data_IF_350730740030
#
_entry.id   IF_350730740030
#
_cell.length_a   1.000
_cell.length_b   1.000
_cell.length_c   1.000
_cell.angle_alpha   90.00
_cell.angle_beta   90.00
_cell.angle_gamma   90.00
#
_symmetry.space_group_name_H-M   'P 1'
#
loop_
_entity.id
_entity.type
_entity.pdbx_description
1 polymer ?
#
# COMPACT_ATOMS: atom_id res chain seq x y z
N UNK A 1 51.26 15.63 5.00
CA UNK A 1 50.70 14.42 4.54
C UNK A 1 49.94 13.74 5.36
N UNK A 2 50.05 13.31 6.60
CA UNK A 2 49.75 12.61 7.66
C UNK A 2 48.06 13.19 7.24
N UNK A 3 47.16 14.04 7.69
CA UNK A 3 46.12 14.80 7.83
C UNK A 3 45.28 14.68 6.61
N UNK A 4 46.25 15.42 5.40
CA UNK A 4 45.54 14.90 4.52
C UNK A 4 44.86 14.06 3.95
N UNK A 5 45.73 12.61 4.27
CA UNK A 5 45.76 11.51 3.59
C UNK A 5 44.82 10.79 4.77
N UNK A 6 44.36 11.07 6.00
CA UNK A 6 43.14 10.74 7.02
C UNK A 6 41.91 11.75 6.39
N UNK A 7 41.84 13.17 5.62
CA UNK A 7 40.55 13.77 5.67
C UNK A 7 40.11 12.89 4.12
N UNK A 8 40.87 12.73 3.55
CA UNK A 8 40.65 11.95 2.25
C UNK A 8 40.15 10.29 2.67
N UNK A 9 41.49 9.95 3.10
CA UNK A 9 40.39 8.31 3.90
C UNK A 9 39.05 8.71 4.41
N UNK A 10 38.15 9.89 4.99
CA UNK A 10 37.40 9.72 5.91
C UNK A 10 36.70 9.97 4.69
N UNK A 11 36.70 11.30 3.80
CA UNK A 11 35.61 11.45 2.62
C UNK A 11 35.56 10.19 1.59
N UNK A 12 36.35 9.52 1.29
CA UNK A 12 36.31 7.93 0.72
C UNK A 12 35.77 7.14 1.18
N UNK A 13 35.47 6.69 2.36
CA UNK A 13 35.13 5.55 3.47
C UNK A 13 34.27 5.66 4.24
N UNK A 14 34.26 7.08 5.21
CA UNK A 14 33.36 6.90 6.24
C UNK A 14 32.28 7.72 5.10
N UNK A 15 32.09 8.90 4.73
CA UNK A 15 31.34 10.15 4.18
C UNK A 15 29.85 9.54 3.21
N UNK A 16 30.52 8.58 2.17
CA UNK A 16 29.48 8.03 1.67
C UNK A 16 28.76 7.15 2.55
N UNK A 17 29.28 5.98 3.58
CA UNK A 17 28.41 5.59 4.54
C UNK A 17 27.38 5.84 5.46
N UNK A 18 28.26 7.47 5.81
CA UNK A 18 26.84 8.35 6.11
C UNK A 18 26.07 8.77 5.71
N UNK A 19 26.22 9.31 4.31
CA UNK A 19 24.84 9.49 3.64
C UNK A 19 24.47 8.67 3.35
N UNK A 20 24.81 7.39 2.82
CA UNK A 20 23.55 6.12 2.77
C UNK A 20 22.72 6.14 3.76
N UNK A 21 23.44 5.78 4.91
CA UNK A 21 22.83 5.94 6.40
C UNK A 21 21.73 6.65 6.53
N UNK A 22 21.89 8.13 6.42
CA UNK A 22 20.96 9.36 6.29
C UNK A 22 19.63 9.07 5.38
N UNK A 23 20.11 8.52 3.98
CA UNK A 23 19.50 8.93 2.84
C UNK A 23 18.50 7.18 3.42
N UNK A 24 19.04 6.28 3.48
CA UNK A 24 17.89 4.83 4.46
C UNK A 24 17.41 5.43 5.28
N UNK A 25 17.63 5.97 6.20
CA UNK A 25 16.62 6.26 7.35
C UNK A 25 16.08 7.54 7.00
N UNK A 26 15.96 8.33 6.29
CA UNK A 26 15.36 9.39 5.65
C UNK A 26 13.49 8.49 4.39
N UNK A 27 14.34 7.26 3.88
CA UNK A 27 13.35 6.79 2.96
C UNK A 27 12.80 5.58 3.09
N UNK A 28 13.44 4.78 4.50
CA UNK A 28 12.38 3.67 4.92
C UNK A 28 11.21 4.10 5.14
N UNK A 29 10.15 3.26 4.92
CA UNK A 29 8.51 3.79 5.93
C UNK A 29 7.59 3.61 4.53
N UNK A 30 6.94 3.63 4.90
CA UNK A 30 5.45 4.28 4.07
C UNK A 30 5.39 4.69 3.37
N UNK A 31 4.06 4.52 2.33
CA UNK A 31 3.34 6.33 2.19
C UNK A 31 3.09 7.15 2.92
N UNK A 32 3.18 8.41 3.05
CA UNK A 32 2.26 9.12 4.26
C UNK A 32 1.17 9.41 4.16
N UNK A 33 0.48 9.14 2.82
CA UNK A 33 -0.87 9.25 2.65
C UNK A 33 -1.45 8.72 1.03
N UNK A 34 -3.02 8.34 1.44
CA UNK A 34 -3.86 7.60 0.08
C UNK A 34 -3.68 8.55 -0.91
N UNK A 35 -3.63 10.03 -1.00
CA UNK A 35 -2.96 10.50 -2.42
C UNK A 35 -1.30 10.15 -2.63
N UNK A 36 0.01 10.16 -1.77
CA UNK A 36 0.98 9.39 -2.13
C UNK A 36 0.82 7.83 -3.21
N UNK A 37 0.09 7.20 -2.54
CA UNK A 37 -0.14 5.78 -2.83
C UNK A 37 -0.33 5.98 -4.80
N UNK A 38 -1.86 6.71 -4.70
CA UNK A 38 -2.23 6.38 -6.01
C UNK A 38 -1.19 7.39 -6.59
N UNK A 39 -0.80 8.68 -6.28
CA UNK A 39 0.40 9.01 -7.18
C UNK A 39 1.56 8.40 -7.57
N UNK A 40 2.38 7.69 -6.80
CA UNK A 40 3.25 6.84 -7.08
C UNK A 40 2.69 5.58 -7.61
N UNK A 41 1.55 5.13 -8.11
CA UNK A 41 1.04 3.54 -8.64
C UNK A 41 2.10 3.73 -10.12
N UNK A 42 2.65 2.13 -10.04
CA UNK A 42 3.03 2.11 -11.42
C UNK A 42 2.30 1.77 -12.51
N UNK A 43 0.66 1.40 -11.99
CA UNK A 43 -0.63 0.36 -12.44
C UNK A 43 -1.62 1.36 -12.53
N UNK A 44 -2.57 1.13 -13.50
CA UNK A 44 -3.79 2.01 -13.38
C UNK A 44 -4.95 1.60 -12.25
N UNK A 45 -4.56 0.32 -12.01
CA UNK A 45 -5.63 -0.37 -11.08
C UNK A 45 -5.25 -1.19 -10.40
N UNK A 46 -5.07 -1.22 -9.30
CA UNK A 46 -3.80 -1.91 -8.51
C UNK A 46 -4.83 -2.35 -6.60
N UNK A 47 -4.34 -3.35 -6.08
CA UNK A 47 -4.19 -3.46 -4.73
C UNK A 47 -2.63 -2.60 -4.18
N UNK A 48 -2.56 -2.12 -2.94
CA UNK A 48 -1.19 -1.28 -2.58
C UNK A 48 -1.48 -1.74 -1.06
N UNK A 49 -0.37 -2.40 -0.39
CA UNK A 49 -0.19 -2.71 0.97
C UNK A 49 1.55 -1.89 1.21
N UNK A 50 0.82 -1.47 2.20
CA UNK A 50 1.57 -0.24 3.24
C UNK A 50 2.71 -1.11 3.88
N UNK A 51 4.07 -0.64 4.09
CA UNK A 51 5.07 -0.91 5.42
C UNK A 51 4.29 -1.11 6.27
N UNK A 52 3.62 -0.09 6.94
CA UNK A 52 3.05 -0.38 8.48
C UNK A 52 2.24 -1.96 7.97
N UNK A 53 1.84 -2.07 6.87
CA UNK A 53 1.00 -3.79 6.98
C UNK A 53 1.83 -4.85 6.93
N UNK A 54 3.05 -4.35 5.85
CA UNK A 54 4.20 -5.45 5.78
C UNK A 54 5.23 -6.11 7.39
N UNK A 55 4.86 -4.78 8.37
CA UNK A 55 5.44 -5.35 9.58
C UNK A 55 4.82 -6.10 10.96
N UNK A 56 3.04 -5.82 10.61
CA UNK A 56 2.22 -6.73 10.97
C UNK A 56 2.10 -7.90 10.28
N UNK A 57 2.19 -8.26 9.14
CA UNK A 57 2.49 -9.40 8.52
C UNK A 57 3.41 -10.18 9.23
N UNK A 58 4.76 -9.50 9.06
CA UNK A 58 5.72 -10.04 9.55
C UNK A 58 5.86 -10.42 10.98
N UNK A 59 5.14 -10.21 12.16
CA UNK A 59 4.91 -11.18 13.26
C UNK A 59 3.58 -11.81 13.10
N UNK A 60 2.99 -11.97 11.52
CA UNK A 60 1.66 -12.81 11.94
C UNK A 60 1.96 -14.40 11.87
N UNK A 61 1.35 -15.04 12.33
CA UNK A 61 1.46 -17.04 12.52
C UNK A 61 1.64 -17.26 11.13
N UNK A 62 1.32 -16.63 9.82
CA UNK A 62 0.75 -17.10 8.54
C UNK A 62 2.50 -17.63 7.91
N UNK A 63 3.42 -16.57 8.11
CA UNK A 63 4.87 -16.50 7.69
C UNK A 63 5.82 -17.34 8.60
N UNK A 64 5.72 -18.08 9.38
CA UNK A 64 6.24 -18.41 10.53
C UNK A 64 7.23 -19.67 9.67
N UNK A 65 7.18 -19.89 8.68
CA UNK A 65 8.09 -20.69 7.50
C UNK A 65 9.05 -19.72 6.92
N UNK A 66 9.19 -18.96 6.98
CA UNK A 66 10.22 -17.99 6.48
C UNK A 66 11.21 -17.73 7.32
N UNK A 67 12.43 -18.18 6.50
CA UNK A 67 13.90 -17.61 6.73
C UNK A 67 13.76 -16.22 7.77
N UNK A 68 14.12 -16.43 9.34
CA UNK A 68 14.06 -14.81 9.60
C UNK A 68 14.36 -13.85 9.09
N UNK A 69 16.00 -13.97 8.88
CA UNK A 69 16.69 -13.16 7.82
C UNK A 69 15.70 -12.38 6.56
N UNK A 70 15.21 -13.09 6.05
CA UNK A 70 13.48 -12.80 4.93
C UNK A 70 12.98 -11.50 5.54
N UNK A 71 12.31 -12.12 6.83
CA UNK A 71 11.67 -11.31 7.63
C UNK A 71 11.98 -9.59 8.23
N UNK A 72 13.05 -10.11 7.94
CA UNK A 72 13.53 -8.84 8.90
C UNK A 72 14.09 -8.28 7.46
N UNK A 73 14.52 -8.04 6.04
CA UNK A 73 14.56 -7.55 5.09
C UNK A 73 13.20 -6.71 4.57
N UNK A 74 12.03 -7.15 5.42
CA UNK A 74 11.03 -6.55 4.60
C UNK A 74 10.83 -4.79 5.22
N UNK A 75 11.79 -5.12 6.30
CA UNK A 75 12.12 -3.57 6.70
C UNK A 75 12.27 -2.24 5.14
N UNK A 76 13.05 -2.90 4.46
CA UNK A 76 13.45 -2.19 3.17
C UNK A 76 12.28 -2.34 2.22
N UNK A 77 11.20 -2.65 2.59
CA UNK A 77 10.18 -2.73 1.46
C UNK A 77 9.22 -1.81 1.51
N UNK A 78 9.31 -0.53 1.17
CA UNK A 78 8.12 0.91 1.56
C UNK A 78 6.81 0.71 1.50
N UNK A 79 6.38 -0.22 0.50
CA UNK A 79 5.16 -0.91 -0.29
C UNK A 79 5.31 -1.49 -1.63
N UNK A 80 4.34 -2.13 -1.67
CA UNK A 80 3.81 -3.58 -2.76
C UNK A 80 2.39 -2.94 -3.41
N UNK A 81 2.91 -3.20 -4.82
CA UNK A 81 1.79 -2.55 -5.60
C UNK A 81 1.37 -4.04 -6.46
N UNK A 82 0.12 -4.46 -6.67
CA UNK A 82 -0.30 -5.33 -7.36
C UNK A 82 -1.30 -5.00 -8.16
N UNK A 83 -1.03 -5.18 -9.60
CA UNK A 83 -1.48 -4.93 -10.72
C UNK A 83 -2.84 -6.29 -10.96
N UNK A 84 -4.25 -5.79 -11.58
CA UNK A 84 -5.25 -7.04 -12.15
C UNK A 84 -4.83 -8.22 -12.57
N UNK A 85 -3.50 -8.07 -13.55
CA UNK A 85 -3.22 -8.86 -14.27
C UNK A 85 -2.41 -10.00 -13.75
N UNK A 86 -1.80 -9.38 -12.56
CA UNK A 86 -0.30 -10.42 -11.72
C UNK A 86 0.70 -9.95 -11.91
N UNK A 87 0.99 -8.30 -12.63
CA UNK A 87 2.29 -7.77 -12.43
C UNK A 87 2.42 -6.86 -10.76
N UNK A 88 3.89 -7.10 -10.37
CA UNK A 88 3.66 -6.60 -8.86
C UNK A 88 5.26 -5.73 -8.90
N UNK A 89 5.03 -4.10 -8.00
CA UNK A 89 5.54 -3.57 -8.50
C UNK A 89 5.87 -3.28 -6.78
N UNK A 90 7.49 -3.05 -6.40
CA UNK A 90 7.90 -3.30 -5.16
C UNK A 90 8.89 -2.05 -5.18
N UNK A 91 8.16 -1.08 -3.95
CA UNK A 91 8.58 0.41 -3.53
C UNK A 91 9.66 0.21 -2.47
N UNK A 92 11.24 0.68 -2.79
CA UNK A 92 11.98 0.53 -2.00
C UNK A 92 13.14 1.64 -1.70
N UNK A 93 13.99 2.08 -1.34
CA UNK A 93 14.90 3.50 -1.16
C UNK A 93 15.60 3.02 -2.16
N UNK A 94 16.15 1.90 -2.43
CA UNK A 94 17.21 2.40 -3.59
C UNK A 94 17.14 1.06 -4.87
N UNK A 95 15.74 0.90 -5.03
CA UNK A 95 15.30 0.10 -5.78
C UNK A 95 15.76 0.65 -7.70
N UNK A 96 16.03 2.05 -7.55
CA UNK A 96 16.78 2.83 -8.71
C UNK A 96 17.74 2.27 -8.92
N UNK A 97 18.35 1.40 -8.09
CA UNK A 97 19.89 1.32 -8.52
C UNK A 97 19.64 -0.34 -9.43
N UNK A 98 18.86 -1.23 -9.29
CA UNK A 98 18.77 -2.21 -10.85
C UNK A 98 18.61 -1.59 -12.17
N UNK A 99 18.27 -0.59 -12.61
CA UNK A 99 18.78 0.11 -13.74
C UNK A 99 20.26 0.31 -13.97
N UNK A 100 21.09 0.01 -13.21
CA UNK A 100 22.30 -0.07 -13.62
C UNK A 100 22.78 -1.58 -13.06
N UNK A 101 22.40 -2.31 -12.21
CA UNK A 101 22.92 -3.81 -11.59
C UNK A 101 21.47 -4.62 -11.63
N UNK A 102 21.43 -4.81 -12.84
CA UNK A 102 20.41 -5.78 -13.09
C UNK A 102 20.12 -6.58 -12.56
N UNK A 103 18.82 -7.29 -12.11
CA UNK A 103 18.48 -8.43 -10.94
C UNK A 103 17.89 -9.04 -11.71
N UNK A 104 18.20 -10.68 -11.81
CA UNK A 104 17.02 -11.00 -12.85
C UNK A 104 15.72 -11.52 -12.54
N UNK A 105 14.60 -11.27 -13.36
CA UNK A 105 13.07 -11.78 -13.27
C UNK A 105 12.75 -9.96 -12.34
N UNK A 106 13.46 -8.75 -12.50
CA UNK A 106 13.05 -7.56 -11.52
C UNK A 106 13.14 -6.07 -13.22
N UNK A 107 12.60 -6.00 -12.92
CA UNK A 107 12.95 -4.58 -14.42
C UNK A 107 12.59 -2.91 -13.30
N UNK A 108 13.30 -2.15 -13.33
CA UNK A 108 12.54 -0.91 -12.79
C UNK A 108 11.91 0.16 -13.59
N UNK A 109 10.49 0.35 -12.74
CA UNK A 109 9.51 0.90 -13.81
C UNK A 109 8.79 2.14 -12.73
N UNK A 110 8.65 3.73 -13.13
CA UNK A 110 7.87 4.19 -12.43
C UNK A 110 8.33 4.39 -10.63
N UNK A 111 9.51 3.91 -10.46
CA UNK A 111 9.84 4.47 -8.77
C UNK A 111 9.81 2.77 -8.08
N UNK A 112 9.39 1.65 -8.79
CA UNK A 112 9.56 0.41 -8.20
C UNK A 112 10.51 -0.21 -8.71
N UNK A 113 10.07 -1.67 -8.40
CA UNK A 113 10.67 -2.80 -9.28
C UNK A 113 9.64 -3.89 -9.07
N UNK A 114 9.39 -4.09 -10.65
CA UNK A 114 8.18 -5.01 -11.15
C UNK A 114 9.12 -6.48 -11.47
N UNK A 115 7.98 -7.42 -11.08
CA UNK A 115 8.14 -8.51 -11.43
C UNK A 115 6.88 -9.15 -11.87
N UNK A 116 7.38 -10.10 -12.79
CA UNK A 116 5.86 -10.24 -13.87
C UNK A 116 4.86 -9.28 -14.87
N UNK A 117 6.01 -8.64 -15.56
CA UNK A 117 5.31 -7.64 -16.21
C UNK A 117 4.39 -7.76 -17.00
N UNK A 118 2.72 -7.44 -16.97
CA UNK A 118 1.60 -7.59 -17.48
C UNK A 118 1.46 -5.81 -18.38
N UNK A 119 1.20 -5.52 -19.71
CA UNK A 119 1.23 -4.47 -20.35
C UNK A 119 -0.08 -4.12 -20.10
N UNK A 120 -1.06 -5.00 -19.54
CA UNK A 120 -2.37 -4.36 -19.63
C UNK A 120 -2.55 -3.57 -17.98
N UNK A 121 -1.51 -3.86 -17.03
CA UNK A 121 -1.58 -3.43 -16.05
C UNK A 121 -1.00 -1.75 -15.76
N UNK A 122 0.37 -1.58 -16.60
CA UNK A 122 0.76 -0.36 -17.22
C UNK A 122 0.07 0.78 -17.21
N UNK A 123 0.37 2.02 -16.19
CA UNK A 123 -0.11 3.33 -16.44
C UNK A 123 -0.40 3.62 -15.45
N UNK A 124 -0.74 5.38 -15.51
CA UNK A 124 -0.62 6.18 -13.81
C UNK A 124 -1.89 6.17 -13.29
N UNK A 125 -2.20 5.40 -12.19
CA UNK A 125 -3.73 5.94 -11.40
C UNK A 125 -3.83 7.47 -11.54
N UNK A 126 -4.88 8.09 -11.41
CA UNK A 126 -5.45 9.45 -11.19
C UNK A 126 -6.13 9.56 -9.71
N UNK A 127 -5.93 10.66 -9.09
CA UNK A 127 -6.24 10.45 -8.48
C UNK A 127 -7.65 11.54 -8.55
N UNK A 128 -9.09 10.70 -8.01
CA UNK A 128 -10.13 11.11 -9.00
C UNK A 128 -10.74 11.10 -7.17
N UNK A 129 -12.47 11.56 -7.48
CA UNK A 129 -13.28 11.89 -6.42
C UNK A 129 -13.85 10.68 -5.92
N UNK A 130 -13.46 9.33 -6.16
CA UNK A 130 -13.24 7.72 -5.34
C UNK A 130 -12.17 8.07 -4.08
N UNK A 131 -10.92 8.64 -4.78
CA UNK A 131 -10.11 8.54 -4.04
C UNK A 131 -10.30 9.43 -3.15
N UNK A 132 -10.63 10.79 -3.03
CA UNK A 132 -10.53 12.00 -2.36
C UNK A 132 -11.76 11.50 -1.04
N UNK A 133 -12.57 11.04 -1.21
CA UNK A 133 -13.23 11.04 -0.50
C UNK A 133 -12.40 9.76 0.76
N UNK A 134 -11.46 8.91 0.35
CA UNK A 134 -11.08 7.98 1.12
C UNK A 134 -9.85 9.22 2.32
N UNK A 135 -10.22 8.60 3.58
CA UNK A 135 -8.94 9.30 4.60
C UNK A 135 -8.09 9.15 4.09
N UNK A 136 -7.09 9.84 4.50
CA UNK A 136 -6.18 10.09 3.99
C UNK A 136 -4.85 9.06 4.58
N UNK A 137 -5.49 8.90 5.69
CA UNK A 137 -4.55 8.02 7.12
C UNK A 137 -4.94 6.17 6.65
N UNK A 138 -5.66 6.30 5.43
CA UNK A 138 -6.49 5.23 5.28
C UNK A 138 -5.48 4.31 4.05
N UNK A 139 -4.53 4.46 4.31
CA UNK A 139 -3.41 4.09 3.00
C UNK A 139 -2.82 2.83 3.58
N UNK A 140 -2.99 1.78 4.68
CA UNK A 140 -2.22 0.47 4.94
C UNK A 140 -2.56 -0.52 4.29
N UNK A 141 -3.80 -0.70 3.51
CA UNK A 141 -3.87 -1.20 2.47
C UNK A 141 -5.18 -0.11 1.37
N UNK A 142 -4.83 -0.06 -0.22
CA UNK A 142 -5.65 0.58 -1.24
C UNK A 142 -5.83 -0.41 -1.89
N UNK A 143 -7.30 -0.43 -1.96
CA UNK A 143 -7.37 -1.09 -3.19
C UNK A 143 -8.62 -0.12 -4.84
N UNK A 144 -7.38 0.50 -5.55
CA UNK A 144 -8.48 1.26 -7.05
C UNK A 144 -8.54 0.52 -7.94
N UNK A 145 -9.80 0.45 -8.38
CA UNK A 145 -10.43 0.30 -9.49
C UNK A 145 -11.20 0.75 -10.46
N UNK A 146 -11.96 1.35 -11.61
CA UNK A 146 -12.18 2.69 -12.41
C UNK A 146 -13.61 2.86 -11.61
N UNK A 147 -14.09 1.65 -10.73
CA UNK A 147 -16.03 2.19 -10.12
C UNK A 147 -15.83 1.97 -8.82
N UNK A 148 -14.64 1.68 -7.98
CA UNK A 148 -14.68 1.72 -6.62
C UNK A 148 -13.40 1.88 -6.09
N UNK A 149 -13.55 2.45 -4.90
CA UNK A 149 -12.21 2.65 -4.35
C UNK A 149 -11.84 1.84 -2.69
N UNK A 150 -11.08 1.34 -2.32
CA UNK A 150 -11.53 0.83 -0.67
C UNK A 150 -10.08 1.27 0.21
N UNK A 151 -10.29 2.18 1.23
CA UNK A 151 -9.25 2.45 1.89
C UNK A 151 -9.07 1.47 3.03
N UNK A 152 -8.27 0.97 3.99
CA UNK A 152 -8.45 0.37 4.98
C UNK A 152 -7.38 1.47 5.78
N UNK A 153 -7.47 1.24 6.98
CA UNK A 153 -6.45 1.52 8.43
C UNK A 153 -6.63 0.67 9.50
N UNK A 154 -5.29 -0.01 9.66
CA UNK A 154 -5.16 -0.95 11.20
C UNK A 154 -4.89 0.04 12.05
N UNK A 155 -6.17 0.74 13.32
CA UNK A 155 -5.58 0.86 14.27
C UNK A 155 -5.17 -0.02 15.27
N UNK A 156 -3.66 0.10 15.71
CA UNK A 156 -2.97 -0.34 16.45
C UNK A 156 -3.35 0.02 18.14
N UNK A 157 -3.77 0.57 18.34
CA UNK A 157 -3.77 1.56 19.80
C UNK A 157 -5.25 0.84 20.26
N UNK A 158 -6.51 1.03 19.90
CA UNK A 158 -7.52 0.31 19.78
C UNK A 158 -7.75 -1.24 19.69
N UNK A 159 -7.01 -1.44 18.33
CA UNK A 159 -7.16 -3.18 18.11
C UNK A 159 -8.21 -3.25 16.88
N UNK A 160 -8.49 -2.06 16.35
CA UNK A 160 -9.15 -2.37 15.19
C UNK A 160 -9.05 -1.61 14.22
N UNK A 161 -9.84 -2.53 12.95
CA UNK A 161 -9.63 -2.49 11.60
C UNK A 161 -11.08 -1.48 11.02
N UNK A 162 -10.34 -0.58 10.44
CA UNK A 162 -11.33 0.54 9.45
C UNK A 162 -11.25 0.39 8.47
N UNK A 163 -12.58 0.05 7.10
CA UNK A 163 -12.67 -0.38 6.12
C UNK A 163 -13.75 1.41 5.36
N UNK A 164 -13.01 1.87 4.44
CA UNK A 164 -14.05 2.68 3.92
C UNK A 164 -13.85 1.81 2.46
N UNK A 165 -15.66 1.99 1.72
CA UNK A 165 -15.42 1.15 0.62
C UNK A 165 -16.24 2.70 0.00
N UNK A 166 -15.53 3.09 -1.40
CA UNK A 166 -16.74 4.46 -1.72
C UNK A 166 -16.54 3.33 -3.98
N UNK A 167 -17.84 3.87 -3.66
CA UNK A 167 -18.35 3.06 -4.98
C UNK A 167 -19.25 3.99 -5.85
N UNK A 168 -18.88 3.96 -7.25
CA UNK A 168 -19.82 5.00 -8.20
C UNK A 168 -21.25 4.05 -7.95
N UNK A 169 -22.45 4.99 -8.46
CA UNK A 169 -24.05 4.54 -8.74
C UNK A 169 -23.86 4.35 -10.25
N UNK A 170 -24.69 2.99 -9.95
CA UNK A 170 -25.23 3.16 -11.53
C UNK A 170 -25.54 4.54 -11.65
N UNK A 171 -26.17 5.09 -13.38
CA UNK A 171 -27.25 5.86 -13.81
C UNK A 171 -28.45 5.20 -13.38
N UNK A 172 -29.38 4.33 -12.89
CA UNK A 172 -30.54 4.07 -12.19
C UNK A 172 -31.14 3.54 -11.45
N UNK A 173 -29.85 3.51 -9.75
CA UNK A 173 -30.25 2.28 -8.79
C UNK A 173 -29.66 4.17 -8.02
N UNK A 174 -31.15 3.86 -7.53
CA UNK A 174 -31.82 4.45 -6.03
C UNK A 174 -31.31 3.41 -5.08
N UNK A 175 -30.22 3.55 -4.43
CA UNK A 175 -29.75 2.97 -3.13
C UNK A 175 -30.18 3.14 -1.62
N UNK A 176 -30.81 1.90 -1.13
CA UNK A 176 -31.54 2.18 0.14
C UNK A 176 -30.47 1.66 1.27
N UNK A 177 -30.02 3.16 1.65
CA UNK A 177 -28.92 3.31 2.40
C UNK A 177 -28.84 2.34 3.95
N UNK A 178 -30.13 2.52 4.48
CA UNK A 178 -30.49 1.50 5.80
C UNK A 178 -30.41 0.30 5.70
N UNK A 179 -30.99 -0.26 3.99
CA UNK A 179 -31.27 -2.00 4.02
C UNK A 179 -29.74 -2.10 3.77
N UNK A 180 -28.96 -1.37 3.30
CA UNK A 180 -27.26 -1.39 2.41
C UNK A 180 -26.79 -1.97 4.11
N UNK A 181 -26.56 -1.28 5.16
CA UNK A 181 -26.18 -0.83 6.12
C UNK A 181 -26.71 -2.43 7.01
N UNK A 182 -27.61 -2.63 7.26
CA UNK A 182 -28.29 -3.43 7.86
C UNK A 182 -27.85 -5.14 7.11
N UNK A 183 -27.60 -4.96 6.11
CA UNK A 183 -27.23 -6.25 5.40
C UNK A 183 -25.35 -6.67 5.45
N UNK A 184 -24.72 -5.33 4.99
CA UNK A 184 -23.37 -4.94 5.56
C UNK A 184 -23.04 -5.80 6.71
N UNK A 185 -23.90 -5.55 8.08
CA UNK A 185 -23.60 -5.54 9.53
C UNK A 185 -24.02 -7.23 9.77
N UNK A 186 -24.75 -7.47 8.47
CA UNK A 186 -25.65 -9.53 9.18
C UNK A 186 -24.19 -10.12 8.23
N UNK A 187 -23.50 -9.77 6.84
CA UNK A 187 -23.17 -10.36 6.35
C UNK A 187 -21.64 -10.70 6.57
N UNK A 188 -21.14 -9.61 7.29
CA UNK A 188 -19.84 -9.12 7.77
C UNK A 188 -19.82 -9.40 9.66
N UNK A 189 -18.51 -9.22 9.82
CA UNK A 189 -17.84 -9.85 11.34
C UNK A 189 -17.76 -7.79 11.77
N UNK A 190 -18.81 -6.81 10.96
CA UNK A 190 -18.18 -5.65 11.23
C UNK A 190 -19.12 -5.17 12.71
N UNK A 191 -18.48 -4.54 13.52
CA UNK A 191 -19.27 -4.17 14.97
C UNK A 191 -20.18 -2.30 14.10
N UNK A 192 -19.75 -2.08 13.33
CA UNK A 192 -20.10 -0.73 13.13
C UNK A 192 -20.37 -0.43 11.40
N UNK A 193 -21.53 0.04 10.72
CA UNK A 193 -21.50 0.57 9.49
C UNK A 193 -22.16 2.01 9.79
N UNK A 194 -21.78 2.59 8.48
CA UNK A 194 -22.61 3.41 7.90
C UNK A 194 -22.34 3.59 6.12
N UNK A 195 -23.68 4.22 6.15
CA UNK A 195 -23.57 4.02 4.59
C UNK A 195 -23.99 5.73 4.12
N UNK A 196 -23.19 6.05 3.56
CA UNK A 196 -23.69 7.71 3.10
C UNK A 196 -23.43 7.63 1.38
N UNK A 197 -25.01 8.45 1.32
CA UNK A 197 -25.48 8.36 -0.53
C UNK A 197 -24.68 10.02 -0.80
N UNK A 198 -23.86 9.92 -1.44
CA UNK A 198 -23.04 11.04 -2.39
C UNK A 198 -23.71 11.67 -3.12
N UNK A 199 -24.12 11.84 -3.82
CA UNK A 199 -25.61 11.97 -4.79
C UNK A 199 -24.81 10.94 -6.45
N UNK A 200 -23.93 10.70 -7.18
CA UNK A 200 -23.26 10.02 -8.16
C UNK A 200 -22.50 8.65 -7.71
N UNK A 201 -22.13 8.31 -6.25
CA UNK A 201 -21.56 7.71 -5.54
C UNK A 201 -22.12 7.19 -4.18
N UNK A 202 -21.83 6.11 -3.50
CA UNK A 202 -21.62 6.01 -2.17
C UNK A 202 -20.56 5.75 -1.37
N UNK A 203 -20.36 5.74 0.03
CA UNK A 203 -19.30 6.23 0.83
C UNK A 203 -19.79 5.10 1.93
N UNK A 204 -19.08 4.31 2.45
CA UNK A 204 -19.32 2.97 3.06
C UNK A 204 -18.27 2.74 4.31
N UNK A 205 -18.49 3.03 5.29
CA UNK A 205 -17.68 2.64 6.50
C UNK A 205 -17.78 1.25 7.28
N UNK A 206 -17.02 0.86 7.52
CA UNK A 206 -16.77 -0.38 8.70
C UNK A 206 -15.82 -0.33 9.34
N UNK A 207 -16.16 -0.58 10.57
CA UNK A 207 -15.25 -0.92 12.11
C UNK A 207 -15.27 -2.50 12.34
N UNK A 208 -13.94 -3.34 12.49
CA UNK A 208 -14.26 -4.30 13.01
C UNK A 208 -13.33 -4.29 13.99
N UNK A 209 -13.63 -5.11 15.05
CA UNK A 209 -12.64 -5.88 15.76
C UNK A 209 -11.42 -6.70 15.92
N UNK A 210 -10.48 -5.94 16.08
CA UNK A 210 -9.03 -6.61 16.26
C UNK A 210 -8.40 -6.38 14.91
N UNK A 211 -7.34 -6.65 14.27
CA UNK A 211 -6.54 -6.54 13.02
C UNK A 211 -6.88 -7.55 11.96
N UNK A 212 -7.49 -7.36 11.01
CA UNK A 212 -8.24 -8.26 10.18
C UNK A 212 -7.42 -8.15 8.70
N UNK A 213 -6.66 -9.07 8.00
CA UNK A 213 -5.71 -9.06 7.48
C UNK A 213 -6.01 -9.83 6.40
N UNK A 214 -7.50 -10.53 6.70
CA UNK A 214 -7.92 -11.37 5.53
C UNK A 214 -8.93 -10.57 4.72
N UNK A 215 -8.68 -9.45 5.33
CA UNK A 215 -9.84 -8.37 4.44
C UNK A 215 -9.06 -8.14 2.98
N UNK A 216 -7.76 -8.41 3.23
CA UNK A 216 -6.44 -8.43 1.67
C UNK A 216 -7.27 -9.89 0.64
N UNK A 217 -7.39 -10.86 1.43
CA UNK A 217 -7.69 -12.02 0.66
C UNK A 217 -9.01 -11.99 0.09
N UNK A 218 -10.19 -11.23 0.86
CA UNK A 218 -11.77 -11.78 0.79
C UNK A 218 -12.48 -10.44 -0.31
N UNK A 219 -11.28 -9.33 -0.34
CA UNK A 219 -11.56 -8.44 -1.65
C UNK A 219 -11.35 -9.03 -2.98
N UNK A 220 -11.60 -9.92 -3.29
CA UNK A 220 -11.88 -10.26 -5.03
C UNK A 220 -12.80 -11.60 -4.84
N UNK A 221 -13.97 -11.55 -4.84
CA UNK A 221 -14.90 -12.73 -5.71
C UNK A 221 -16.15 -12.18 -5.85
#
# INVERSE_FOLDING_TARGET
MRKTAVILFIIINILPLAILGIYLYENIGGAENVNEVVKNSPFKEFVYIDHKTLMILKDSGNIQNVPEILKESLIFINGIYIGDHGSVGIKMPLGFLVKYIPIENFEYYNGVLITNPSESDFGKAEINDLISTIPQDYKDVIIYKQDYAIGIYYDLKTNKTHVVYVFKKSDYSEINTEMLEDKLLQETNAVSCEVINMGDKVCVYLEFNGINLDLMNNGIS
#
